data_IF_598835241798
#
_entry.id   IF_598835241798
#
_cell.length_a   1.000
_cell.length_b   1.000
_cell.length_c   1.000
_cell.angle_alpha   90.00
_cell.angle_beta   90.00
_cell.angle_gamma   90.00
#
_symmetry.space_group_name_H-M   'P 1'
#
loop_
_entity.id
_entity.type
_entity.pdbx_description
1 polymer ?
#
# COMPACT_ATOMS: atom_id res chain seq x y z
N UNK A 1 -21.42 -28.70 -61.71
CA UNK A 1 -21.60 -27.39 -61.90
C UNK A 1 -22.64 -26.01 -61.47
N UNK A 2 -22.55 -26.36 -59.78
CA UNK A 2 -24.45 -25.97 -59.69
C UNK A 2 -23.96 -24.20 -58.89
N UNK A 3 -24.84 -23.76 -59.03
CA UNK A 3 -24.73 -22.20 -58.65
C UNK A 3 -25.50 -21.76 -57.29
N UNK A 4 -24.65 -21.65 -56.29
CA UNK A 4 -25.43 -21.03 -55.10
C UNK A 4 -24.42 -19.98 -54.22
N UNK A 5 -24.12 -18.89 -54.72
CA UNK A 5 -24.11 -17.67 -54.33
C UNK A 5 -24.63 -17.29 -52.78
N UNK A 6 -25.35 -17.60 -51.79
CA UNK A 6 -26.28 -17.29 -51.10
C UNK A 6 -25.43 -15.99 -50.59
N UNK A 7 -25.83 -14.98 -50.71
CA UNK A 7 -25.52 -13.56 -49.51
C UNK A 7 -25.72 -13.45 -48.56
N UNK A 8 -25.30 -13.86 -47.70
CA UNK A 8 -25.09 -13.83 -46.27
C UNK A 8 -25.03 -12.20 -45.81
N UNK A 9 -26.20 -11.53 -45.93
CA UNK A 9 -25.86 -10.03 -45.38
C UNK A 9 -25.97 -10.38 -43.36
N UNK A 10 -25.23 -10.81 -42.85
CA UNK A 10 -24.94 -10.25 -41.82
C UNK A 10 -25.81 -8.99 -41.06
N UNK A 11 -26.90 -8.85 -41.13
CA UNK A 11 -27.81 -7.78 -39.99
C UNK A 11 -27.58 -7.15 -38.90
N UNK A 12 -26.45 -6.26 -38.72
CA UNK A 12 -26.51 -6.11 -37.27
C UNK A 12 -27.08 -5.68 -36.77
N UNK A 13 -27.57 -6.38 -35.58
CA UNK A 13 -28.46 -6.23 -34.52
C UNK A 13 -27.99 -4.87 -33.79
N UNK A 14 -28.67 -3.33 -34.36
CA UNK A 14 -28.32 -2.89 -33.41
C UNK A 14 -28.92 -3.20 -31.67
N UNK A 15 -27.75 -3.00 -30.85
CA UNK A 15 -28.78 -3.53 -29.37
C UNK A 15 -29.03 -2.20 -29.01
N UNK A 16 -30.39 -2.11 -29.33
CA UNK A 16 -31.01 -0.88 -28.78
C UNK A 16 -31.09 -1.09 -26.88
N UNK A 17 -30.22 -0.07 -26.84
CA UNK A 17 -30.59 0.46 -24.93
C UNK A 17 -31.91 -0.02 -24.98
N UNK A 18 -32.43 -0.64 -23.44
CA UNK A 18 -33.89 -0.94 -23.28
C UNK A 18 -34.12 0.44 -22.46
N UNK A 19 -34.96 1.07 -22.64
CA UNK A 19 -35.33 2.14 -21.93
C UNK A 19 -35.57 1.98 -20.46
N UNK A 20 -34.85 2.90 -19.46
CA UNK A 20 -34.82 2.85 -18.08
C UNK A 20 -36.53 2.80 -17.74
N UNK A 21 -36.50 1.74 -16.35
CA UNK A 21 -37.72 1.35 -15.62
C UNK A 21 -37.79 3.00 -15.40
N UNK A 22 -39.34 3.71 -15.64
CA UNK A 22 -39.74 4.76 -15.06
C UNK A 22 -39.71 4.60 -13.48
N UNK A 23 -39.70 3.67 -13.10
CA UNK A 23 -39.29 3.73 -11.35
C UNK A 23 -38.62 4.34 -10.87
N UNK A 24 -37.58 3.17 -11.46
CA UNK A 24 -36.17 3.46 -11.19
C UNK A 24 -35.40 4.81 -11.24
N UNK A 25 -36.03 5.43 -12.80
CA UNK A 25 -35.33 6.91 -12.99
C UNK A 25 -36.05 7.92 -12.16
N UNK A 26 -37.32 7.39 -11.76
CA UNK A 26 -37.69 8.73 -10.84
C UNK A 26 -37.18 8.61 -9.55
N UNK A 27 -36.41 7.42 -8.78
CA UNK A 27 -35.66 7.30 -7.58
C UNK A 27 -34.18 7.94 -7.58
N UNK A 28 -34.02 7.80 -9.12
CA UNK A 28 -32.45 8.41 -9.07
C UNK A 28 -32.87 10.02 -9.47
N UNK A 29 -33.87 10.22 -9.70
CA UNK A 29 -34.01 12.19 -10.39
C UNK A 29 -34.37 12.70 -8.39
N UNK A 30 -35.21 11.88 -7.93
CA UNK A 30 -35.49 12.30 -6.23
C UNK A 30 -34.54 12.28 -5.18
N UNK A 31 -33.27 11.58 -5.67
CA UNK A 31 -32.23 11.29 -5.11
C UNK A 31 -31.03 12.37 -5.37
N UNK A 32 -30.99 12.80 -6.51
CA UNK A 32 -30.23 13.46 -7.16
C UNK A 32 -29.77 14.50 -6.65
N UNK A 33 -28.36 14.71 -6.03
CA UNK A 33 -27.72 16.15 -5.68
C UNK A 33 -27.25 16.81 -7.04
N UNK A 34 -26.97 17.53 -7.24
CA UNK A 34 -26.02 18.36 -8.33
C UNK A 34 -24.75 18.54 -7.85
N UNK A 35 -24.11 18.13 -8.12
CA UNK A 35 -22.30 18.65 -8.01
C UNK A 35 -22.27 19.61 -8.76
N UNK A 36 -21.63 20.38 -8.11
CA UNK A 36 -20.68 21.99 -9.25
C UNK A 36 -19.26 21.14 -8.98
N UNK A 37 -19.01 20.81 -10.24
CA UNK A 37 -18.03 20.39 -11.13
C UNK A 37 -16.89 21.36 -11.96
N UNK A 38 -15.54 21.32 -12.36
CA UNK A 38 -15.19 22.24 -13.44
C UNK A 38 -13.87 21.34 -14.14
N UNK A 39 -14.66 20.96 -15.18
CA UNK A 39 -13.07 19.77 -16.34
C UNK A 39 -11.96 20.87 -16.11
N UNK A 40 -11.02 20.72 -15.80
CA UNK A 40 -9.63 21.55 -16.44
C UNK A 40 -9.25 21.29 -18.60
N UNK A 41 -9.34 22.47 -18.82
CA UNK A 41 -8.98 22.25 -20.33
C UNK A 41 -7.70 22.01 -20.51
N UNK A 42 -6.90 21.99 -20.11
CA UNK A 42 -5.76 21.28 -20.24
C UNK A 42 -4.96 19.93 -20.00
N UNK A 43 -5.83 19.33 -18.94
CA UNK A 43 -5.69 18.10 -18.39
C UNK A 43 -6.95 17.30 -18.40
N UNK A 44 -6.65 15.79 -18.41
CA UNK A 44 -7.60 15.14 -18.43
C UNK A 44 -7.94 14.61 -16.14
N UNK A 45 -8.65 16.10 -16.14
CA UNK A 45 -8.81 16.06 -14.47
C UNK A 45 -10.03 16.74 -14.24
N UNK A 46 -10.50 17.28 -13.33
CA UNK A 46 -11.76 17.47 -12.43
C UNK A 46 -11.45 18.24 -12.01
N UNK A 47 -11.88 19.41 -11.24
CA UNK A 47 -12.15 20.04 -9.39
C UNK A 47 -13.02 20.41 -9.33
N UNK A 48 -13.73 20.68 -7.96
CA UNK A 48 -14.48 21.44 -7.30
C UNK A 48 -14.94 22.55 -8.03
N UNK A 49 -16.05 22.96 -8.55
CA UNK A 49 -16.47 24.35 -9.29
C UNK A 49 -16.03 25.79 -8.41
N UNK A 50 -16.81 25.79 -7.14
CA UNK A 50 -16.30 26.85 -6.04
C UNK A 50 -14.85 26.88 -5.85
N UNK A 51 -13.90 25.93 -5.42
CA UNK A 51 -12.84 26.15 -4.97
C UNK A 51 -11.72 25.53 -5.85
N UNK A 52 -12.12 25.04 -6.91
CA UNK A 52 -11.30 24.52 -8.27
C UNK A 52 -9.78 23.74 -7.36
N UNK A 53 -10.89 22.68 -6.11
CA UNK A 53 -9.57 21.93 -5.38
C UNK A 53 -9.85 20.03 -5.88
N UNK A 54 -9.13 19.42 -6.35
CA UNK A 54 -8.95 18.41 -6.53
C UNK A 54 -9.83 17.57 -5.42
N UNK A 55 -9.55 17.76 -4.02
CA UNK A 55 -10.48 17.60 -2.98
C UNK A 55 -10.60 18.70 -2.28
N UNK A 56 -11.92 18.44 -1.80
CA UNK A 56 -12.40 20.04 -1.78
C UNK A 56 -13.19 19.27 0.03
N UNK A 57 -12.74 20.23 1.63
CA UNK A 57 -13.17 19.50 2.42
C UNK A 57 -14.73 20.48 2.22
N UNK A 58 -14.71 21.38 2.15
CA UNK A 58 -15.88 22.54 2.37
C UNK A 58 -17.06 21.85 1.17
N UNK A 59 -16.89 21.54 0.13
CA UNK A 59 -17.85 20.90 -0.80
C UNK A 59 -18.04 19.35 -0.20
N UNK A 60 -17.02 18.90 0.59
CA UNK A 60 -16.85 16.92 0.91
C UNK A 60 -16.84 16.17 -0.60
N UNK A 61 -16.23 17.19 -1.55
CA UNK A 61 -15.71 16.24 -3.34
C UNK A 61 -14.53 15.81 -3.29
N UNK A 62 -14.33 14.70 -3.70
CA UNK A 62 -12.99 14.17 -3.82
C UNK A 62 -12.76 13.36 -5.07
N UNK A 63 -12.06 13.91 -5.65
CA UNK A 63 -11.99 13.74 -7.02
C UNK A 63 -10.73 13.24 -7.55
N UNK A 64 -9.66 12.59 -6.63
CA UNK A 64 -8.06 12.19 -6.81
C UNK A 64 -8.62 10.89 -6.73
N UNK A 65 -9.34 9.94 -6.97
CA UNK A 65 -9.59 8.42 -7.62
C UNK A 65 -9.90 9.01 -9.10
N UNK A 66 -10.65 9.73 -9.44
CA UNK A 66 -11.78 9.71 -10.82
C UNK A 66 -10.38 10.92 -11.75
N UNK A 67 -9.47 11.29 -10.95
CA UNK A 67 -8.85 12.21 -11.88
C UNK A 67 -7.27 11.20 -12.18
N UNK A 68 -6.77 10.70 -10.91
CA UNK A 68 -6.03 9.53 -11.33
C UNK A 68 -6.34 8.59 -12.24
N UNK A 69 -7.40 7.98 -12.76
CA UNK A 69 -8.36 7.02 -13.36
C UNK A 69 -8.06 7.94 -14.51
N UNK A 70 -8.45 8.74 -14.94
CA UNK A 70 -8.40 9.86 -16.04
C UNK A 70 -7.27 9.75 -16.79
N UNK A 71 -6.07 10.16 -16.01
CA UNK A 71 -4.75 10.53 -16.18
C UNK A 71 -4.75 9.30 -16.85
N UNK A 72 -5.05 8.03 -16.65
CA UNK A 72 -3.71 6.42 -16.50
C UNK A 72 -4.39 6.17 -18.05
N UNK A 73 -6.14 6.46 -18.44
CA UNK A 73 -6.30 5.98 -19.71
C UNK A 73 -6.53 7.41 -20.81
N UNK A 74 -6.15 8.03 -20.01
CA UNK A 74 -5.67 8.89 -21.46
C UNK A 74 -4.41 9.02 -21.71
N UNK A 75 -3.09 8.50 -20.82
CA UNK A 75 -1.85 8.14 -21.29
C UNK A 75 -1.98 6.38 -21.97
N UNK A 76 -3.03 5.39 -21.89
CA UNK A 76 -2.77 4.47 -22.67
C UNK A 76 -4.04 4.34 -23.66
N UNK A 77 -4.19 5.20 -24.68
CA UNK A 77 -5.39 5.16 -25.56
C UNK A 77 -6.19 3.84 -25.90
N UNK A 78 -5.04 2.93 -26.19
CA UNK A 78 -5.92 1.31 -26.63
C UNK A 78 -6.34 0.76 -25.24
N UNK A 79 -6.43 1.46 -24.25
CA UNK A 79 -7.65 0.90 -22.77
C UNK A 79 -8.62 1.80 -22.69
N UNK A 80 -9.87 1.56 -23.10
CA UNK A 80 -10.89 2.12 -23.24
C UNK A 80 -11.22 2.00 -22.53
N UNK A 81 -11.76 1.03 -21.58
CA UNK A 81 -11.94 0.21 -20.15
C UNK A 81 -11.27 -0.08 -19.42
N UNK A 82 -11.25 -0.40 -17.78
CA UNK A 82 -10.36 -1.02 -17.08
C UNK A 82 -10.61 -2.47 -17.60
N UNK A 83 -9.23 -2.95 -17.59
CA UNK A 83 -9.56 -4.73 -17.81
C UNK A 83 -9.93 -5.49 -16.94
N UNK A 84 -10.14 -6.62 -16.79
CA UNK A 84 -10.77 -7.74 -15.93
C UNK A 84 -9.47 -7.37 -14.70
N UNK A 85 -9.43 -7.37 -13.16
CA UNK A 85 -8.71 -7.78 -12.42
C UNK A 85 -7.30 -8.57 -12.28
N UNK A 86 -7.48 -9.69 -12.79
CA UNK A 86 -6.45 -10.83 -12.97
C UNK A 86 -5.38 -10.43 -13.96
N UNK A 87 -5.59 -9.66 -14.84
CA UNK A 87 -4.90 -8.69 -15.67
C UNK A 87 -3.50 -7.86 -15.09
N UNK A 88 -2.65 -8.32 -14.53
CA UNK A 88 -1.53 -7.98 -13.91
C UNK A 88 -0.73 -7.45 -14.72
N UNK A 89 0.14 -6.10 -14.40
CA UNK A 89 1.33 -5.84 -15.30
C UNK A 89 2.76 -6.35 -14.59
N UNK A 90 3.12 -7.18 -15.73
CA UNK A 90 4.29 -7.74 -15.04
C UNK A 90 5.24 -6.69 -14.87
N UNK A 91 5.92 -5.92 -16.20
CA UNK A 91 6.61 -4.99 -16.32
C UNK A 91 6.79 -3.97 -14.70
N UNK A 92 5.25 -3.97 -14.31
CA UNK A 92 5.23 -3.03 -13.14
C UNK A 92 6.46 -3.90 -11.92
N UNK A 93 5.76 -5.05 -11.91
CA UNK A 93 6.60 -6.41 -10.89
C UNK A 93 7.76 -6.20 -11.24
N UNK A 94 8.23 -6.56 -12.63
CA UNK A 94 9.65 -6.20 -12.64
C UNK A 94 10.49 -4.94 -12.14
N UNK A 95 10.10 -3.75 -12.32
CA UNK A 95 10.43 -2.53 -11.92
C UNK A 95 10.12 -2.06 -10.64
N UNK A 96 9.33 -3.07 -9.79
CA UNK A 96 9.19 -2.64 -8.50
C UNK A 96 10.48 -4.15 -7.60
N UNK A 97 10.34 -4.94 -8.15
CA UNK A 97 11.37 -5.80 -8.14
C UNK A 97 13.27 -5.39 -7.98
N UNK A 98 13.19 -4.68 -9.56
CA UNK A 98 14.88 -4.46 -9.58
C UNK A 98 14.91 -3.44 -8.62
N UNK A 99 13.89 -2.39 -8.49
CA UNK A 99 14.20 -1.27 -7.75
C UNK A 99 14.34 -1.73 -6.14
N UNK A 100 14.03 -2.83 -6.05
CA UNK A 100 13.84 -3.15 -4.54
C UNK A 100 15.54 -3.98 -4.11
N UNK A 101 15.64 -4.88 -5.20
CA UNK A 101 17.08 -5.34 -5.55
C UNK A 101 18.45 -4.76 -5.33
N UNK A 102 18.39 -3.31 -6.16
CA UNK A 102 18.82 -2.52 -5.87
C UNK A 102 19.07 -1.65 -4.82
N UNK A 103 18.26 -1.76 -3.91
CA UNK A 103 18.26 -1.53 -2.37
C UNK A 103 18.64 -2.30 -1.41
N UNK A 104 18.90 -3.87 -1.97
CA UNK A 104 19.41 -4.47 -1.22
C UNK A 104 20.93 -4.60 -1.23
N UNK A 105 21.71 -4.61 -2.39
CA UNK A 105 23.01 -4.23 -2.57
C UNK A 105 23.54 -3.07 -1.71
N UNK A 106 24.14 -4.02 -0.77
CA UNK A 106 24.97 -3.51 0.25
C UNK A 106 26.19 -1.98 -0.18
N UNK A 107 26.02 -1.17 0.26
CA UNK A 107 27.33 -0.43 -0.21
C UNK A 107 28.20 -0.46 0.89
N UNK A 108 29.62 -1.49 0.69
CA UNK A 108 30.75 -1.96 1.27
C UNK A 108 31.00 -0.72 2.02
N UNK A 109 31.11 0.54 1.94
CA UNK A 109 31.76 2.17 2.53
C UNK A 109 30.32 2.06 3.68
N UNK A 110 30.78 1.62 5.07
CA UNK A 110 29.80 1.34 6.11
C UNK A 110 29.36 2.85 6.34
N UNK A 111 29.40 3.88 5.99
CA UNK A 111 28.93 5.44 5.80
C UNK A 111 27.77 6.11 4.95
N UNK A 112 27.34 5.48 4.39
CA UNK A 112 26.42 5.64 3.13
C UNK A 112 24.90 4.93 3.30
N UNK A 113 24.08 4.79 4.70
CA UNK A 113 23.65 4.09 4.83
C UNK A 113 22.06 4.60 3.98
N UNK A 114 22.52 5.63 3.55
CA UNK A 114 21.93 6.99 2.95
C UNK A 114 20.62 5.81 1.78
N UNK A 115 21.49 5.12 0.98
CA UNK A 115 20.88 5.06 0.00
C UNK A 115 20.18 3.41 -0.35
N UNK A 116 20.22 2.60 0.54
CA UNK A 116 19.68 1.39 0.56
C UNK A 116 17.91 2.05 0.55
N UNK A 117 18.15 3.47 1.93
CA UNK A 117 16.50 3.32 1.96
C UNK A 117 15.76 4.57 0.92
N UNK A 118 16.91 5.48 0.45
CA UNK A 118 16.17 6.36 -1.20
C UNK A 118 15.85 5.27 -2.24
N UNK A 119 16.39 3.81 -2.20
CA UNK A 119 16.38 3.04 -3.18
C UNK A 119 14.47 2.46 -2.88
N UNK A 120 14.86 1.90 -1.17
CA UNK A 120 13.37 1.51 -1.01
C UNK A 120 11.94 2.22 -0.78
N UNK A 121 12.22 3.54 -0.88
CA UNK A 121 11.54 4.49 -0.82
C UNK A 121 11.10 4.94 -2.16
N UNK A 122 11.64 4.43 -3.12
CA UNK A 122 12.07 4.68 -5.03
C UNK A 122 10.89 2.90 -5.02
N UNK A 123 11.15 2.15 -4.83
CA UNK A 123 10.40 0.84 -5.34
C UNK A 123 9.22 0.94 -4.64
N UNK A 124 8.74 1.46 -3.27
CA UNK A 124 7.65 1.66 -2.70
C UNK A 124 6.39 2.16 -3.25
N UNK A 125 7.17 4.05 -3.84
CA UNK A 125 6.35 5.08 -4.94
C UNK A 125 6.04 4.17 -5.80
N UNK A 126 6.56 3.77 -6.81
CA UNK A 126 6.38 2.03 -7.86
C UNK A 126 5.39 1.33 -7.38
N UNK A 127 5.48 0.49 -6.33
CA UNK A 127 4.11 -0.39 -6.03
C UNK A 127 2.70 0.46 -5.56
N UNK A 128 2.68 1.72 -5.20
CA UNK A 128 1.70 2.48 -4.91
C UNK A 128 1.15 2.40 -6.20
N UNK A 129 1.72 3.25 -7.12
CA UNK A 129 1.34 3.81 -8.22
C UNK A 129 0.47 2.38 -9.35
N UNK A 130 0.53 1.08 -8.57
CA UNK A 130 -0.55 -0.07 -9.55
C UNK A 130 -1.49 0.60 -9.60
N UNK A 131 -2.37 0.21 -11.27
CA UNK A 131 -3.58 0.77 -11.47
C UNK A 131 -4.94 0.41 -10.34
N UNK A 132 -5.42 0.91 -10.19
CA UNK A 132 -6.85 0.69 -9.08
C UNK A 132 -7.22 -0.96 -9.66
N UNK A 133 -7.92 -1.09 -10.97
CA UNK A 133 -8.70 -2.13 -11.09
C UNK A 133 -7.91 -3.83 -10.72
N UNK A 134 -6.20 -3.75 -10.83
CA UNK A 134 -5.32 -5.06 -10.15
C UNK A 134 -5.90 -5.42 -8.84
N UNK A 135 -5.87 -6.62 -8.19
CA UNK A 135 -5.84 -7.29 -7.75
C UNK A 135 -4.46 -6.76 -5.89
N UNK A 136 -5.53 -5.98 -5.21
CA UNK A 136 -4.74 -5.19 -4.13
C UNK A 136 -4.01 -6.65 -3.61
N UNK A 137 -3.86 -7.18 -3.44
CA UNK A 137 -2.90 -8.63 -3.11
C UNK A 137 -1.24 -8.22 -3.32
N UNK A 138 -1.55 -8.11 -5.01
CA UNK A 138 0.01 -8.11 -5.43
C UNK A 138 0.79 -6.43 -4.98
N UNK A 139 0.26 -5.81 -4.78
CA UNK A 139 0.51 -4.31 -4.21
C UNK A 139 0.64 -4.44 -2.41
N UNK A 140 0.10 -5.26 -1.48
CA UNK A 140 -0.30 -5.18 -0.19
C UNK A 140 1.26 -6.54 -0.36
N UNK A 141 1.41 -7.21 -1.14
CA UNK A 141 2.30 -8.32 -0.83
C UNK A 141 4.28 -7.61 -1.56
N UNK A 142 4.10 -6.62 -2.42
CA UNK A 142 5.09 -5.85 -2.90
C UNK A 142 5.51 -4.73 -1.74
N UNK A 143 4.54 -4.07 -1.07
CA UNK A 143 4.94 -2.79 -0.55
C UNK A 143 5.33 -3.29 0.53
N UNK A 144 4.31 -4.58 0.99
CA UNK A 144 5.04 -4.85 3.01
C UNK A 144 6.51 -5.19 2.55
N UNK A 145 6.85 -5.94 1.68
CA UNK A 145 8.38 -6.49 1.67
C UNK A 145 9.70 -5.29 1.16
N UNK A 146 8.92 -4.19 0.93
CA UNK A 146 10.02 -3.19 0.96
C UNK A 146 9.98 -2.18 1.55
N UNK A 147 8.83 -1.88 2.22
CA UNK A 147 8.97 -1.27 4.01
C UNK A 147 9.33 -2.34 4.86
N UNK A 148 9.30 -3.29 4.96
CA UNK A 148 9.56 -4.17 5.47
C UNK A 148 11.50 -4.46 5.89
N UNK A 149 12.14 -4.28 4.98
CA UNK A 149 13.36 -4.05 4.34
C UNK A 149 13.77 -2.44 4.70
N UNK A 150 13.30 -1.65 4.31
CA UNK A 150 13.31 -0.41 5.01
C UNK A 150 13.53 0.18 5.80
N UNK A 151 12.60 -0.54 6.89
CA UNK A 151 12.84 -0.72 9.17
C UNK A 151 13.63 -0.95 8.76
N UNK A 152 13.77 -2.47 8.54
CA UNK A 152 15.68 -2.96 8.83
C UNK A 152 16.53 -2.08 8.57
N UNK A 153 16.88 -1.16 7.19
CA UNK A 153 17.68 -0.27 7.10
C UNK A 153 18.05 0.66 7.98
N UNK A 154 16.93 1.22 8.27
CA UNK A 154 16.70 2.39 9.53
C UNK A 154 17.07 2.08 10.67
N UNK A 155 16.58 0.82 11.25
CA UNK A 155 17.54 0.06 12.55
C UNK A 155 18.31 -0.15 12.65
N UNK A 156 19.44 -0.78 11.48
CA UNK A 156 20.88 -0.62 11.11
C UNK A 156 21.32 0.61 11.27
N UNK A 157 20.80 1.69 10.54
CA UNK A 157 21.19 3.31 11.15
C UNK A 157 21.10 3.89 12.40
N UNK A 158 20.07 3.09 13.25
CA UNK A 158 19.81 3.40 14.54
C UNK A 158 18.95 4.41 14.66
N UNK A 159 17.79 4.71 13.14
CA UNK A 159 16.95 5.48 13.94
C UNK A 159 15.44 4.64 13.71
N UNK A 160 15.47 4.22 15.20
CA UNK A 160 14.40 3.10 15.63
C UNK A 160 13.01 3.64 15.16
N UNK A 161 12.80 5.12 15.72
CA UNK A 161 11.53 6.07 14.93
C UNK A 161 10.82 5.46 13.81
N UNK A 162 11.83 5.74 12.37
CA UNK A 162 11.77 5.91 11.58
C UNK A 162 11.21 4.02 11.06
N UNK A 163 12.07 3.34 11.58
CA UNK A 163 11.69 2.12 11.65
C UNK A 163 10.50 1.48 12.60
N UNK A 164 10.21 2.11 13.57
CA UNK A 164 8.96 1.76 14.45
C UNK A 164 7.29 1.96 12.82
N UNK A 165 7.70 2.73 12.51
CA UNK A 165 6.63 3.78 11.26
C UNK A 165 6.54 2.72 10.39
N UNK A 166 8.13 2.29 9.83
CA UNK A 166 7.81 1.47 8.52
C UNK A 166 7.03 0.25 9.24
N UNK A 167 7.52 -0.11 10.33
CA UNK A 167 6.83 -1.35 11.14
C UNK A 167 5.48 -1.76 11.41
N UNK A 168 5.10 -0.78 11.67
CA UNK A 168 3.78 -0.10 12.06
C UNK A 168 2.72 -0.44 10.10
N UNK A 169 3.58 0.35 9.33
CA UNK A 169 2.91 0.95 8.23
C UNK A 169 2.40 -1.01 7.54
N UNK A 170 3.68 -1.88 7.95
CA UNK A 170 4.07 -3.20 7.42
C UNK A 170 2.70 -4.17 7.77
N UNK A 171 2.50 -3.77 9.77
CA UNK A 171 1.29 -4.46 9.76
C UNK A 171 -0.17 -3.88 9.52
N UNK A 172 -0.28 -2.73 9.23
CA UNK A 172 -1.78 -2.28 8.54
C UNK A 172 -1.65 -2.51 7.62
N UNK A 173 -0.84 -3.01 6.26
CA UNK A 173 -0.75 -3.31 5.06
C UNK A 173 -1.31 -4.96 4.87
N UNK A 174 -0.23 -5.53 5.59
CA UNK A 174 -0.55 -7.55 5.99
C UNK A 174 0.01 -7.52 7.53
N UNK A 175 -1.41 -7.38 8.40
CA UNK A 175 -1.36 -7.54 9.77
C UNK A 175 -0.88 -9.04 9.61
N UNK A 176 -1.48 -10.11 8.78
CA UNK A 176 -1.11 -11.64 9.47
C UNK A 176 0.20 -11.99 9.27
N UNK A 177 1.12 -10.97 8.72
CA UNK A 177 2.61 -11.37 8.06
C UNK A 177 3.89 -11.08 9.33
N UNK A 178 4.35 -11.87 10.02
CA UNK A 178 4.88 -12.29 11.40
C UNK A 178 5.94 -11.43 11.36
N UNK A 179 6.50 -11.05 9.94
CA UNK A 179 8.00 -10.21 9.52
C UNK A 179 7.48 -8.93 10.10
N UNK A 180 6.46 -7.96 10.14
CA UNK A 180 5.93 -6.95 10.19
C UNK A 180 6.25 -7.02 11.42
N UNK A 181 5.73 -7.77 12.93
CA UNK A 181 5.78 -7.64 13.98
C UNK A 181 7.26 -7.96 15.01
N UNK A 182 7.97 -8.58 13.96
CA UNK A 182 9.12 -8.87 14.34
C UNK A 182 10.29 -7.85 14.08
N UNK A 183 9.94 -7.11 12.44
CA UNK A 183 10.26 -5.50 12.70
C UNK A 183 10.15 -4.18 13.70
N UNK A 184 8.73 -4.47 14.69
CA UNK A 184 8.37 -3.28 14.79
C UNK A 184 9.03 -3.63 16.37
N UNK A 185 9.07 -5.50 16.89
CA UNK A 185 9.87 -5.63 17.80
C UNK A 185 11.17 -5.09 18.22
N UNK A 186 11.71 -5.00 16.62
CA UNK A 186 13.30 -5.16 17.19
C UNK A 186 13.47 -3.36 17.18
N UNK A 187 12.80 -2.65 16.67
CA UNK A 187 12.38 -1.04 16.98
C UNK A 187 12.76 -0.57 18.32
N UNK A 188 11.24 -1.39 18.56
CA UNK A 188 11.02 -1.14 19.89
C UNK A 188 12.30 -1.44 21.23
N UNK A 189 13.05 -2.57 20.86
CA UNK A 189 13.83 -2.79 21.65
C UNK A 189 15.01 -1.60 21.96
N UNK A 190 15.46 -1.13 19.97
CA UNK A 190 16.42 -0.09 19.87
C UNK A 190 15.86 1.39 21.10
N UNK A 191 14.42 1.61 20.96
CA UNK A 191 13.91 2.63 21.67
C UNK A 191 14.04 2.48 23.11
N UNK A 192 14.04 1.36 23.13
CA UNK A 192 14.62 0.98 25.13
C UNK A 192 12.96 0.79 25.70
N UNK A 193 12.29 -0.05 24.79
CA UNK A 193 10.63 -0.36 25.40
C UNK A 193 10.22 -1.73 24.70
N UNK A 194 11.42 -2.57 25.85
CA UNK A 194 11.03 -4.26 25.44
C UNK A 194 9.91 -4.57 25.79
N UNK A 195 9.15 -4.36 27.15
CA UNK A 195 7.56 -4.89 27.16
C UNK A 195 6.81 -4.62 26.08
N UNK A 196 6.06 -3.29 25.32
CA UNK A 196 5.81 -3.36 24.08
C UNK A 196 6.10 -4.49 22.97
N UNK A 197 8.06 -4.60 23.00
CA UNK A 197 8.50 -5.46 22.16
C UNK A 197 8.24 -6.73 22.00
N UNK A 198 7.99 -7.28 23.51
CA UNK A 198 7.32 -8.66 23.68
C UNK A 198 5.69 -8.77 23.37
N UNK A 199 5.16 -7.76 23.87
CA UNK A 199 3.92 -7.70 23.16
C UNK A 199 3.51 -8.18 21.46
N UNK A 200 4.31 -7.43 20.79
CA UNK A 200 4.38 -7.29 19.60
C UNK A 200 4.54 -8.62 18.89
N UNK A 201 5.52 -9.81 19.64
CA UNK A 201 5.86 -10.76 19.04
C UNK A 201 5.02 -11.60 19.64
N UNK A 202 4.57 -11.78 20.23
CA UNK A 202 3.30 -12.49 20.65
C UNK A 202 2.41 -12.20 19.96
N UNK A 203 1.63 -11.19 19.52
CA UNK A 203 1.34 -11.23 18.39
C UNK A 203 1.45 -11.99 16.82
N UNK A 204 2.97 -11.50 16.86
CA UNK A 204 3.59 -12.13 15.42
C UNK A 204 3.45 -13.56 15.50
N UNK A 205 3.87 -14.41 16.86
CA UNK A 205 3.42 -16.04 16.82
C UNK A 205 2.01 -16.23 17.13
N UNK A 206 0.87 -15.62 17.23
CA UNK A 206 -0.42 -16.29 17.05
C UNK A 206 -0.29 -16.04 15.51
N UNK A 207 -0.08 -15.61 15.05
CA UNK A 207 0.01 -15.42 13.51
C UNK A 207 0.97 -16.81 12.88
N UNK A 208 2.02 -16.99 13.48
CA UNK A 208 2.84 -18.04 12.83
C UNK A 208 3.51 -18.55 14.09
N UNK A 209 2.89 -19.77 14.59
CA UNK A 209 3.68 -20.15 16.17
C UNK A 209 4.86 -20.75 15.97
N UNK A 210 4.97 -21.59 14.78
CA UNK A 210 6.40 -22.18 14.08
C UNK A 210 7.71 -21.54 14.16
N UNK A 211 7.61 -20.43 13.69
CA UNK A 211 8.25 -19.66 13.69
C UNK A 211 9.55 -19.34 14.69
N UNK A 212 10.75 -20.07 14.24
CA UNK A 212 12.00 -19.97 14.93
C UNK A 212 12.64 -19.03 15.52
N UNK A 213 12.64 -17.95 14.60
CA UNK A 213 13.26 -16.56 14.69
C UNK A 213 12.69 -15.43 15.90
N UNK A 214 11.09 -15.76 15.61
CA UNK A 214 10.54 -14.78 16.37
C UNK A 214 10.12 -15.51 17.68
N UNK A 215 10.28 -16.86 18.23
CA UNK A 215 10.42 -17.46 19.63
C UNK A 215 11.87 -16.94 19.86
N UNK A 216 12.69 -17.43 18.92
CA UNK A 216 14.13 -17.30 19.88
C UNK A 216 14.45 -15.49 20.31
N UNK A 217 13.86 -14.36 19.02
CA UNK A 217 13.91 -13.18 20.15
C UNK A 217 12.88 -12.49 21.11
N UNK A 218 11.91 -13.12 20.81
CA UNK A 218 11.06 -13.26 22.26
C UNK A 218 11.95 -13.76 23.90
N UNK A 219 12.53 -15.01 23.48
CA UNK A 219 13.21 -15.40 24.85
C UNK A 219 14.43 -14.04 24.86
N UNK A 220 15.22 -13.83 24.04
CA UNK A 220 16.21 -12.51 24.03
C UNK A 220 15.44 -11.32 24.95
N UNK A 221 14.44 -11.07 24.66
CA UNK A 221 13.54 -9.76 25.57
C UNK A 221 13.17 -9.87 26.37
N UNK A 222 12.58 -11.40 26.98
CA UNK A 222 11.95 -11.62 28.10
C UNK A 222 13.17 -11.70 29.17
N UNK A 223 14.63 -11.77 29.08
CA UNK A 223 16.19 -11.87 29.20
C UNK A 223 15.60 -10.58 29.88
N UNK A 224 15.92 -9.66 28.52
CA UNK A 224 16.31 -7.81 28.95
C UNK A 224 14.99 -7.37 29.76
N UNK A 225 13.68 -7.93 30.15
CA UNK A 225 12.85 -7.03 30.69
C UNK A 225 13.17 -7.51 31.97
N UNK A 226 13.66 -8.76 31.95
CA UNK A 226 14.16 -9.09 33.70
C UNK A 226 15.17 -8.47 34.31
N UNK A 227 16.36 -7.85 33.32
CA UNK A 227 17.21 -7.36 33.97
C UNK A 227 17.44 -6.15 33.79
N UNK A 228 16.19 -5.49 33.16
CA UNK A 228 16.11 -3.59 33.17
C UNK A 228 15.18 -3.83 34.75
N UNK A 229 14.14 -4.79 35.15
CA UNK A 229 13.59 -5.08 36.55
C UNK A 229 14.59 -5.25 37.43
N UNK A 230 15.51 -6.05 37.45
CA UNK A 230 16.61 -6.16 38.38
C UNK A 230 17.61 -4.75 38.64
N UNK A 231 17.75 -4.43 37.38
CA UNK A 231 18.54 -3.02 37.91
C UNK A 231 17.80 -1.68 38.24
N UNK A 232 16.01 -1.78 38.52
CA UNK A 232 15.61 -0.62 38.91
C UNK A 232 15.21 -0.69 40.08
N UNK A 233 15.56 -2.19 40.90
CA UNK A 233 15.77 -2.19 41.76
C UNK A 233 16.26 -2.07 43.13
N UNK A 234 17.09 -1.87 42.53
CA UNK A 234 18.64 -1.06 43.30
C UNK A 234 18.58 0.14 43.22
N UNK A 235 17.93 0.96 43.03
CA UNK A 235 17.72 2.36 43.56
C UNK A 235 17.04 2.40 45.31
N UNK A 236 17.16 2.47 45.79
CA UNK A 236 16.70 2.70 47.11
C UNK A 236 16.35 3.87 47.92
N UNK A 237 15.42 4.13 48.12
CA UNK A 237 15.05 5.28 48.60
C UNK A 237 16.16 6.29 49.37
N UNK A 238 16.36 7.60 48.63
CA UNK A 238 17.57 8.53 49.19
C UNK A 238 16.70 8.79 50.74
N UNK A 239 17.34 8.53 51.90
CA UNK A 239 16.56 8.76 53.17
C UNK A 239 16.78 10.12 53.42
N UNK A 240 15.97 11.03 53.77
CA UNK A 240 15.45 12.10 54.20
C UNK A 240 16.23 12.99 54.87
#
# INVERSE_FOLDING_TARGET
MDPLLSNNSSSSKQMMMPAPDPTLQAIIDASHQPVDLAVLPDLPAVVCGPHKSEKCETCKQDYVGLNRLAKILHQNPSLTAPPPANVVSKNLSVAVGNTKEEGNVRCPFFFISAVPIARYTMAASIAVQRPPWETNQFMREELSTIISNRSAAYCESHDYISALADADTVIIVRRNWSKGHFRKAKALVGLGRPTEARDALQVGLAFEPGNAELSAFLSDVEQLIEKQNSSNGEKAPIPA
#
